data_IF_228687095420
#
_entry.id   IF_228687095420
#
_cell.length_a   1.000
_cell.length_b   1.000
_cell.length_c   1.000
_cell.angle_alpha   90.00
_cell.angle_beta   90.00
_cell.angle_gamma   90.00
#
_symmetry.space_group_name_H-M   'P 1'
#
loop_
_entity.id
_entity.type
_entity.pdbx_description
1 polymer ?
#
# COMPACT_ATOMS: atom_id res chain seq x y z
N UNK A 1 -13.73 50.39 39.10
CA UNK A 1 -13.95 51.37 39.34
C UNK A 1 -15.59 51.04 39.98
N UNK A 2 -15.92 51.03 41.10
CA UNK A 2 -15.36 51.62 42.63
C UNK A 2 -16.16 50.66 43.30
N UNK A 3 -15.40 50.28 44.49
CA UNK A 3 -15.70 50.08 45.32
C UNK A 3 -16.13 51.21 46.65
N UNK A 4 -17.09 51.48 46.72
CA UNK A 4 -17.77 51.70 48.18
C UNK A 4 -17.20 51.43 49.44
N UNK A 5 -16.81 52.20 50.09
CA UNK A 5 -16.16 52.07 51.74
C UNK A 5 -16.51 53.57 52.43
N UNK A 6 -17.88 54.04 52.91
CA UNK A 6 -17.77 55.27 53.63
C UNK A 6 -17.90 54.22 54.96
N UNK A 7 -17.76 54.05 55.96
CA UNK A 7 -18.08 53.58 57.18
C UNK A 7 -18.35 54.98 58.04
N UNK A 8 -19.62 54.41 58.54
CA UNK A 8 -20.45 54.98 59.39
C UNK A 8 -19.83 54.88 61.11
N UNK A 9 -19.31 55.86 61.38
CA UNK A 9 -18.48 55.72 63.16
C UNK A 9 -19.18 56.77 64.10
N UNK A 10 -20.11 56.38 64.64
CA UNK A 10 -20.94 56.95 65.61
C UNK A 10 -20.30 57.19 67.07
N UNK A 11 -20.06 58.29 67.04
CA UNK A 11 -19.31 59.16 67.98
C UNK A 11 -20.31 58.83 69.34
N UNK A 12 -19.55 57.83 70.30
CA UNK A 12 -19.70 57.86 71.83
C UNK A 12 -20.38 59.38 72.32
N UNK A 13 -21.40 59.01 72.80
CA UNK A 13 -21.82 60.40 74.06
C UNK A 13 -22.30 59.56 75.10
N UNK A 14 -21.35 58.55 75.58
CA UNK A 14 -22.54 57.69 76.23
C UNK A 14 -22.30 58.09 77.79
N UNK A 15 -21.84 59.26 78.23
CA UNK A 15 -21.58 59.59 79.54
C UNK A 15 -22.71 60.12 80.82
N UNK A 16 -23.91 60.56 79.96
CA UNK A 16 -25.09 61.30 80.33
C UNK A 16 -26.38 60.43 80.48
N UNK A 17 -26.13 59.12 79.76
CA UNK A 17 -27.76 58.21 80.13
C UNK A 17 -27.94 57.52 80.61
N UNK A 18 -26.80 56.88 81.02
CA UNK A 18 -27.47 55.82 82.53
C UNK A 18 -27.68 56.13 83.78
N UNK A 19 -27.90 56.93 83.80
CA UNK A 19 -28.73 57.63 85.38
C UNK A 19 -30.49 57.49 85.06
N UNK A 20 -30.61 57.95 83.64
CA UNK A 20 -31.99 58.35 83.04
C UNK A 20 -32.16 56.71 82.93
N UNK A 21 -31.60 56.31 82.00
CA UNK A 21 -32.16 54.89 81.54
C UNK A 21 -33.10 54.31 82.90
N UNK A 22 -32.32 54.04 84.01
CA UNK A 22 -32.52 52.89 84.86
C UNK A 22 -33.86 53.67 85.57
N UNK A 23 -34.21 55.04 85.60
CA UNK A 23 -35.31 55.84 86.52
C UNK A 23 -36.50 55.29 85.40
N UNK A 24 -36.64 55.19 83.96
CA UNK A 24 -37.55 55.31 83.02
C UNK A 24 -38.37 53.71 82.98
N UNK A 25 -37.00 52.98 83.36
CA UNK A 25 -37.01 51.55 83.09
C UNK A 25 -38.12 51.11 84.80
N UNK A 26 -38.18 51.49 85.73
CA UNK A 26 -39.00 51.40 87.07
C UNK A 26 -40.11 52.21 86.95
N UNK A 27 -40.10 53.03 86.06
CA UNK A 27 -42.16 54.17 85.71
C UNK A 27 -42.38 52.80 84.53
N UNK A 28 -42.01 52.31 83.33
CA UNK A 28 -42.36 51.21 82.59
C UNK A 28 -42.47 50.00 83.53
N UNK A 29 -42.82 49.83 84.27
CA UNK A 29 -42.66 48.53 85.31
C UNK A 29 -44.20 48.69 85.70
N UNK A 30 -45.23 47.13 85.12
CA UNK A 30 -47.03 46.97 85.36
C UNK A 30 -47.20 47.10 86.91
N UNK A 31 -46.44 47.17 87.56
CA UNK A 31 -46.70 47.26 88.93
C UNK A 31 -46.32 48.21 89.68
N UNK A 32 -46.17 49.55 89.05
CA UNK A 32 -45.12 50.42 89.95
C UNK A 32 -46.32 51.30 90.67
N UNK A 33 -46.34 50.92 91.95
CA UNK A 33 -47.22 51.71 93.40
C UNK A 33 -46.57 53.09 93.45
N UNK A 34 -47.08 53.98 92.82
CA UNK A 34 -46.90 55.48 92.22
C UNK A 34 -46.85 56.48 93.65
N UNK A 35 -47.42 55.45 95.06
CA UNK A 35 -47.43 56.07 96.72
C UNK A 35 -46.08 55.86 97.16
N UNK A 36 -45.88 54.64 97.02
CA UNK A 36 -44.32 54.82 97.41
C UNK A 36 -43.30 54.89 96.77
N UNK A 37 -43.58 54.86 95.73
CA UNK A 37 -42.31 55.47 94.59
C UNK A 37 -42.19 57.07 94.99
N UNK A 38 -43.24 58.21 95.25
CA UNK A 38 -43.25 59.15 95.61
C UNK A 38 -43.26 59.52 96.85
N UNK A 39 -43.47 58.59 98.13
CA UNK A 39 -42.62 59.15 99.39
C UNK A 39 -41.28 58.61 99.41
N UNK A 40 -40.71 57.61 98.84
CA UNK A 40 -39.34 56.89 98.76
C UNK A 40 -38.48 58.14 98.19
N UNK A 41 -38.89 59.18 97.08
CA UNK A 41 -38.03 59.62 96.60
C UNK A 41 -38.43 61.52 97.64
N UNK A 42 -39.26 61.88 97.82
CA UNK A 42 -39.80 62.90 98.47
C UNK A 42 -40.55 62.65 100.05
N UNK A 43 -39.38 62.41 100.79
CA UNK A 43 -39.94 61.86 102.39
C UNK A 43 -39.92 62.36 103.19
N UNK A 44 -39.97 64.05 102.87
CA UNK A 44 -39.84 65.26 103.47
C UNK A 44 -40.47 66.11 102.71
N UNK A 45 -40.97 66.96 103.56
CA UNK A 45 -42.03 68.56 102.69
C UNK A 45 -40.77 69.16 101.96
N UNK A 46 -39.66 69.31 102.13
CA UNK A 46 -38.44 70.78 101.78
C UNK A 46 -38.27 70.25 100.65
N UNK A 47 -38.05 68.55 100.12
CA UNK A 47 -37.42 68.01 99.39
C UNK A 47 -38.38 68.12 98.17
N UNK A 48 -39.50 67.70 98.40
CA UNK A 48 -40.41 68.11 97.48
C UNK A 48 -40.58 69.54 97.13
N UNK A 49 -40.97 70.75 98.08
CA UNK A 49 -40.34 72.11 97.15
C UNK A 49 -38.77 72.14 96.47
N UNK A 50 -37.62 71.44 96.29
CA UNK A 50 -36.87 71.87 95.75
C UNK A 50 -36.45 71.32 94.74
N UNK A 51 -36.84 69.84 94.64
CA UNK A 51 -36.38 68.89 93.83
C UNK A 51 -37.27 68.60 92.94
N UNK A 52 -38.44 68.63 93.07
CA UNK A 52 -39.71 68.57 91.95
C UNK A 52 -39.59 68.82 91.00
N UNK A 53 -39.42 69.89 90.69
CA UNK A 53 -38.99 70.90 89.60
C UNK A 53 -38.08 70.62 88.68
N UNK A 54 -36.92 70.11 89.15
CA UNK A 54 -36.05 69.52 88.40
C UNK A 54 -36.24 68.23 87.99
N UNK A 55 -36.75 67.14 88.77
CA UNK A 55 -37.38 66.16 88.24
C UNK A 55 -38.65 66.21 87.12
N UNK A 56 -39.36 66.96 87.54
CA UNK A 56 -40.32 67.09 86.17
C UNK A 56 -39.73 67.65 85.37
N UNK A 57 -38.98 68.45 85.54
CA UNK A 57 -38.01 68.81 83.93
C UNK A 57 -37.31 67.91 83.01
N UNK A 58 -36.16 67.18 84.12
CA UNK A 58 -35.83 66.07 83.77
C UNK A 58 -37.16 65.04 82.69
N UNK A 59 -38.22 64.64 83.46
CA UNK A 59 -38.51 63.63 83.00
C UNK A 59 -39.47 64.55 81.74
N UNK A 60 -39.48 65.86 81.68
CA UNK A 60 -40.22 66.20 80.45
C UNK A 60 -39.71 66.02 78.96
N UNK A 61 -38.11 66.73 79.64
CA UNK A 61 -36.57 66.27 78.88
C UNK A 61 -36.66 64.98 78.20
N UNK A 62 -36.74 63.66 78.72
CA UNK A 62 -37.07 62.25 78.76
C UNK A 62 -38.16 61.84 77.74
N UNK A 63 -38.83 62.82 77.79
CA UNK A 63 -40.53 62.77 77.08
C UNK A 63 -40.22 63.11 75.76
N UNK A 64 -39.42 64.47 75.43
CA UNK A 64 -39.51 64.96 74.69
C UNK A 64 -38.10 64.36 73.68
N UNK A 65 -37.04 64.08 73.76
CA UNK A 65 -35.81 63.16 73.85
C UNK A 65 -36.71 61.71 73.15
N UNK A 66 -37.70 61.31 73.53
CA UNK A 66 -38.11 59.72 73.15
C UNK A 66 -39.15 60.07 71.90
N UNK A 67 -40.35 61.51 72.10
CA UNK A 67 -40.83 61.59 70.91
C UNK A 67 -39.94 61.84 70.05
N UNK A 68 -39.02 63.32 70.33
CA UNK A 68 -38.08 62.89 69.28
C UNK A 68 -37.76 62.00 68.41
N UNK A 69 -37.31 61.13 69.06
CA UNK A 69 -36.90 59.71 68.76
C UNK A 69 -37.89 59.01 67.84
N UNK A 70 -38.71 59.13 68.69
CA UNK A 70 -39.74 58.28 67.69
C UNK A 70 -40.42 59.35 66.41
N UNK A 71 -40.62 60.29 66.06
CA UNK A 71 -41.00 61.21 65.53
C UNK A 71 -40.16 60.52 64.06
N UNK A 72 -38.53 60.74 64.38
CA UNK A 72 -37.74 60.30 63.28
C UNK A 72 -37.68 59.26 62.74
N UNK A 73 -37.54 58.25 64.28
CA UNK A 73 -38.04 56.71 63.37
C UNK A 73 -39.32 56.33 62.58
N UNK A 74 -40.63 57.08 63.09
CA UNK A 74 -41.80 57.23 61.90
C UNK A 74 -41.59 58.05 60.75
N UNK A 75 -40.61 58.89 60.66
CA UNK A 75 -40.35 59.65 59.54
C UNK A 75 -39.81 59.22 58.51
N UNK A 76 -38.53 58.18 58.98
CA UNK A 76 -37.86 57.20 58.45
C UNK A 76 -38.15 56.12 57.96
N UNK A 77 -39.21 55.70 58.63
CA UNK A 77 -39.88 54.62 58.21
C UNK A 77 -41.30 54.89 57.05
N UNK A 78 -41.72 55.97 57.37
CA UNK A 78 -42.59 56.32 55.94
C UNK A 78 -41.98 56.81 54.90
N UNK A 79 -40.83 57.49 54.96
CA UNK A 79 -40.04 58.32 54.08
C UNK A 79 -39.35 56.68 53.47
N UNK A 80 -38.87 56.12 53.96
CA UNK A 80 -38.22 54.94 53.83
C UNK A 80 -39.25 53.89 52.83
N UNK A 81 -40.07 53.68 53.43
CA UNK A 81 -41.18 52.59 52.93
C UNK A 81 -42.08 53.32 51.41
N UNK A 82 -41.86 54.52 51.52
CA UNK A 82 -42.90 55.04 50.38
C UNK A 82 -41.39 54.89 49.30
N UNK A 83 -40.23 55.46 49.42
CA UNK A 83 -39.08 55.62 48.25
C UNK A 83 -38.95 54.21 48.21
N UNK A 84 -38.68 52.93 49.01
CA UNK A 84 -38.22 51.83 48.59
C UNK A 84 -38.99 51.19 47.88
N UNK A 85 -40.77 51.59 48.00
CA UNK A 85 -41.77 50.59 47.60
C UNK A 85 -41.91 51.63 46.07
N UNK A 86 -41.23 52.74 45.97
CA UNK A 86 -41.49 53.30 44.52
C UNK A 86 -39.92 52.99 43.42
N UNK A 87 -39.05 52.65 44.49
CA UNK A 87 -38.00 51.88 43.53
C UNK A 87 -38.24 50.63 43.42
N UNK A 88 -38.83 49.63 44.22
CA UNK A 88 -39.43 48.51 43.57
C UNK A 88 -40.24 48.06 42.44
N UNK A 89 -41.03 49.32 42.53
CA UNK A 89 -42.42 49.68 41.65
C UNK A 89 -41.05 50.22 40.28
N UNK A 90 -40.69 50.73 40.06
CA UNK A 90 -39.74 51.26 39.10
C UNK A 90 -38.51 50.32 38.41
N UNK A 91 -38.16 49.16 39.53
CA UNK A 91 -37.17 48.32 39.12
C UNK A 91 -38.17 46.94 38.24
N UNK A 92 -39.83 46.76 39.20
CA UNK A 92 -40.63 45.55 38.44
C UNK A 92 -40.70 46.08 37.36
N UNK A 93 -40.93 47.76 36.92
CA UNK A 93 -40.65 48.34 35.79
C UNK A 93 -40.05 48.24 34.65
N UNK A 94 -38.71 48.06 34.93
CA UNK A 94 -37.58 47.95 34.56
C UNK A 94 -37.73 46.62 33.98
N UNK A 95 -37.88 45.36 34.84
CA UNK A 95 -37.59 44.00 34.99
C UNK A 95 -38.93 43.72 33.27
N UNK A 96 -39.86 44.45 33.54
CA UNK A 96 -41.03 44.49 32.38
C UNK A 96 -40.26 44.75 31.28
N UNK A 97 -40.37 45.78 31.52
CA UNK A 97 -39.26 46.54 29.87
C UNK A 97 -38.22 45.53 29.33
N UNK A 98 -37.22 44.84 30.04
CA UNK A 98 -36.40 43.84 29.53
C UNK A 98 -36.91 42.87 29.37
N UNK A 99 -37.93 42.68 30.23
CA UNK A 99 -38.84 40.93 29.68
C UNK A 99 -39.56 41.27 28.44
N UNK A 100 -39.99 42.31 27.85
CA UNK A 100 -40.41 42.91 26.69
C UNK A 100 -39.58 43.09 25.40
N UNK A 101 -38.28 43.74 26.13
CA UNK A 101 -37.18 43.73 24.83
C UNK A 101 -36.97 42.46 24.79
N UNK A 102 -36.48 41.00 25.36
CA UNK A 102 -35.61 39.55 25.41
C UNK A 102 -36.96 39.24 23.98
N UNK A 103 -38.14 39.52 24.65
CA UNK A 103 -39.40 38.57 23.63
C UNK A 103 -39.24 39.67 22.32
N UNK A 104 -39.18 40.53 22.45
CA UNK A 104 -38.92 41.29 20.58
C UNK A 104 -37.67 40.50 20.22
N UNK A 105 -36.73 40.61 20.66
CA UNK A 105 -35.37 40.17 20.32
C UNK A 105 -35.32 38.58 19.95
N UNK A 106 -36.13 37.52 20.60
CA UNK A 106 -36.31 36.52 20.13
C UNK A 106 -37.45 36.47 18.99
N UNK A 107 -38.27 37.28 19.03
CA UNK A 107 -38.79 37.13 17.52
C UNK A 107 -38.52 37.59 16.20
N UNK A 108 -37.59 38.98 16.61
CA UNK A 108 -36.27 38.89 15.83
C UNK A 108 -35.58 38.05 15.18
N UNK A 109 -34.80 37.63 16.05
CA UNK A 109 -34.36 36.47 16.02
C UNK A 109 -34.68 35.08 15.21
N UNK A 110 -35.74 34.57 15.16
CA UNK A 110 -36.78 33.50 14.51
C UNK A 110 -37.10 33.91 13.48
N UNK A 111 -37.73 35.51 13.07
CA UNK A 111 -37.52 36.56 11.56
C UNK A 111 -35.75 36.15 11.09
N UNK A 112 -35.25 36.57 11.71
CA UNK A 112 -34.06 36.28 10.59
C UNK A 112 -33.58 35.18 10.05
N UNK A 113 -33.72 34.29 11.41
CA UNK A 113 -33.69 32.68 11.38
C UNK A 113 -34.22 32.14 10.05
N UNK A 114 -35.54 32.61 9.89
CA UNK A 114 -36.20 32.14 8.53
C UNK A 114 -35.97 32.99 7.31
N UNK A 115 -35.52 34.68 7.37
CA UNK A 115 -35.29 35.17 6.33
C UNK A 115 -34.01 34.74 6.02
N UNK A 116 -32.82 33.95 6.75
CA UNK A 116 -31.81 33.34 5.90
C UNK A 116 -32.18 32.41 5.74
N UNK A 117 -32.88 31.39 6.06
CA UNK A 117 -33.30 30.15 5.71
C UNK A 117 -33.94 30.06 4.34
N UNK A 118 -34.99 30.95 4.01
CA UNK A 118 -35.02 31.45 3.07
C UNK A 118 -34.70 32.03 1.91
N UNK A 119 -33.40 32.84 2.04
CA UNK A 119 -32.70 33.30 1.80
C UNK A 119 -30.81 32.43 0.91
N UNK A 120 -30.89 31.49 1.44
CA UNK A 120 -30.16 30.40 1.37
C UNK A 120 -30.48 28.94 0.47
N UNK A 121 -32.27 29.24 0.71
CA UNK A 121 -32.76 27.80 0.48
C UNK A 121 -32.47 27.75 -1.02
N UNK A 122 -32.38 28.62 -1.90
CA UNK A 122 -32.40 28.28 -3.36
C UNK A 122 -30.35 27.39 -3.80
N UNK A 123 -29.51 28.14 -2.57
CA UNK A 123 -28.24 28.21 -2.95
C UNK A 123 -27.88 26.98 -3.47
N UNK A 124 -28.17 25.86 -2.59
CA UNK A 124 -27.92 24.10 -2.85
C UNK A 124 -28.56 23.81 -4.20
N UNK A 125 -29.37 24.22 -4.35
CA UNK A 125 -30.19 23.46 -6.24
C UNK A 125 -29.37 24.58 -7.07
N UNK A 126 -28.96 25.68 -6.93
CA UNK A 126 -28.21 26.17 -7.51
C UNK A 126 -26.64 25.80 -8.23
N UNK A 127 -26.46 25.27 -7.35
CA UNK A 127 -25.21 24.78 -7.22
C UNK A 127 -25.02 23.35 -7.75
N UNK A 128 -26.09 22.76 -7.69
CA UNK A 128 -26.07 21.50 -7.79
C UNK A 128 -26.29 21.77 -9.50
N UNK A 129 -26.90 22.35 -9.56
CA UNK A 129 -27.17 22.88 -11.37
C UNK A 129 -26.35 23.49 -11.87
N UNK A 130 -25.03 24.24 -11.29
CA UNK A 130 -23.49 24.45 -12.18
C UNK A 130 -23.05 23.25 -11.90
N UNK A 131 -23.25 22.49 -10.88
CA UNK A 131 -22.11 21.57 -10.87
C UNK A 131 -22.58 20.36 -12.34
N UNK A 132 -24.11 20.16 -12.09
CA UNK A 132 -24.39 19.30 -13.36
C UNK A 132 -24.21 19.93 -14.78
N UNK A 133 -24.25 21.48 -14.55
CA UNK A 133 -23.68 22.09 -15.84
C UNK A 133 -21.97 22.18 -16.26
N UNK A 134 -21.46 22.01 -15.22
CA UNK A 134 -19.85 21.93 -15.91
C UNK A 134 -19.74 20.39 -16.14
N UNK A 135 -19.89 19.69 -15.44
CA UNK A 135 -20.01 18.17 -16.10
C UNK A 135 -20.47 18.16 -17.16
N UNK A 136 -21.77 18.59 -17.87
CA UNK A 136 -22.05 18.11 -19.25
C UNK A 136 -21.43 18.62 -20.05
N UNK A 137 -20.86 20.12 -19.62
CA UNK A 137 -19.52 21.09 -20.66
C UNK A 137 -18.74 20.08 -20.62
N UNK A 138 -18.12 19.87 -19.89
CA UNK A 138 -16.87 19.11 -19.80
C UNK A 138 -17.20 17.39 -20.48
N UNK A 139 -18.65 16.66 -20.54
CA UNK A 139 -18.61 15.65 -20.92
C UNK A 139 -18.61 15.88 -22.69
N UNK A 140 -19.63 17.37 -22.79
CA UNK A 140 -19.41 17.11 -24.10
C UNK A 140 -18.56 17.71 -24.81
N UNK A 141 -17.12 18.06 -24.38
CA UNK A 141 -15.55 18.47 -24.56
C UNK A 141 -15.18 16.95 -25.01
N UNK A 142 -15.58 16.62 -23.89
CA UNK A 142 -14.47 14.94 -24.05
C UNK A 142 -15.33 14.09 -24.94
N UNK A 143 -16.50 14.05 -25.66
CA UNK A 143 -17.04 13.59 -26.50
C UNK A 143 -16.61 13.99 -28.08
N UNK A 144 -16.67 15.61 -28.12
CA UNK A 144 -15.31 15.78 -29.45
C UNK A 144 -13.86 15.91 -29.52
N UNK A 145 -13.47 15.60 -28.08
CA UNK A 145 -12.13 15.33 -27.98
C UNK A 145 -11.59 14.17 -28.45
N UNK A 146 -12.53 13.04 -28.27
CA UNK A 146 -12.63 11.06 -28.34
C UNK A 146 -12.83 11.54 -29.87
N UNK A 147 -13.78 12.02 -30.41
CA UNK A 147 -14.08 11.97 -31.81
C UNK A 147 -13.15 12.16 -32.89
N UNK A 148 -12.27 13.74 -32.10
CA UNK A 148 -11.11 14.20 -32.96
C UNK A 148 -9.56 12.80 -32.82
N UNK A 149 -9.67 12.48 -31.94
CA UNK A 149 -8.52 11.44 -31.45
C UNK A 149 -8.70 10.34 -32.16
N UNK A 150 -9.66 9.94 -32.22
CA UNK A 150 -10.11 8.47 -32.44
C UNK A 150 -10.26 8.48 -34.22
N UNK A 151 -10.76 9.77 -34.74
CA UNK A 151 -10.63 9.96 -36.63
C UNK A 151 -8.96 10.01 -36.64
N UNK A 152 -8.36 10.66 -35.65
CA UNK A 152 -6.86 10.91 -35.95
C UNK A 152 -5.91 9.64 -36.22
N UNK A 153 -5.97 8.54 -34.97
CA UNK A 153 -5.58 7.42 -34.85
C UNK A 153 -6.03 6.76 -35.85
N UNK A 154 -7.18 6.65 -36.30
CA UNK A 154 -7.74 5.68 -37.68
C UNK A 154 -6.69 6.23 -38.53
N UNK A 155 -6.88 7.44 -39.17
CA UNK A 155 -5.93 7.67 -40.47
C UNK A 155 -4.72 7.68 -40.48
N UNK A 156 -4.30 7.28 -38.93
CA UNK A 156 -2.68 7.14 -38.63
C UNK A 156 -2.57 5.06 -38.64
N UNK A 157 -3.39 4.40 -39.00
CA UNK A 157 -3.52 3.35 -38.45
C UNK A 157 -4.19 2.80 -40.22
N UNK A 158 -4.55 3.44 -41.02
CA UNK A 158 -4.87 3.66 -42.15
C UNK A 158 -3.29 3.86 -43.09
N UNK A 159 -2.81 4.80 -42.40
CA UNK A 159 -1.40 5.08 -43.25
C UNK A 159 -0.34 4.12 -42.87
N UNK A 160 -0.57 2.96 -41.93
CA UNK A 160 0.52 1.84 -41.39
C UNK A 160 1.24 2.74 -40.76
N UNK A 161 1.03 3.43 -40.27
CA UNK A 161 2.78 4.74 -39.45
C UNK A 161 2.65 4.65 -38.19
N UNK A 162 3.37 3.14 -37.68
CA UNK A 162 3.60 3.08 -36.34
C UNK A 162 4.04 3.99 -35.71
N UNK A 163 4.83 4.98 -36.34
CA UNK A 163 5.93 6.32 -35.54
C UNK A 163 4.72 7.37 -35.54
N UNK A 164 4.07 7.65 -36.27
CA UNK A 164 3.08 8.83 -35.94
C UNK A 164 2.23 8.74 -34.84
N UNK A 165 1.42 7.00 -35.13
CA UNK A 165 0.61 6.19 -33.82
C UNK A 165 1.52 6.27 -32.38
N UNK A 166 2.78 6.01 -32.66
CA UNK A 166 3.25 5.89 -31.21
C UNK A 166 3.70 7.44 -30.72
N UNK A 167 4.29 8.43 -31.61
CA UNK A 167 3.98 9.72 -31.03
C UNK A 167 2.41 10.21 -30.31
N UNK A 168 1.43 9.99 -31.07
CA UNK A 168 0.29 10.17 -30.64
C UNK A 168 -0.59 8.61 -29.49
N UNK A 169 0.76 8.49 -28.66
CA UNK A 169 0.33 7.40 -27.09
C UNK A 169 -0.56 8.30 -26.21
N UNK A 170 -0.38 10.05 -26.40
CA UNK A 170 -0.81 10.48 -25.47
C UNK A 170 -2.52 10.43 -26.21
N UNK A 171 -2.89 10.50 -27.07
CA UNK A 171 -3.90 10.39 -27.61
C UNK A 171 -4.73 8.48 -27.40
N UNK A 172 -3.99 7.76 -27.45
CA UNK A 172 -4.86 6.39 -27.17
C UNK A 172 -4.65 6.34 -25.54
N UNK A 173 -4.10 6.96 -24.76
CA UNK A 173 -3.78 7.44 -23.64
C UNK A 173 -5.39 7.97 -22.77
N UNK A 174 -5.69 9.03 -24.30
CA UNK A 174 -6.65 10.21 -23.40
C UNK A 174 -8.28 8.81 -24.25
N UNK A 175 -8.04 8.49 -25.19
CA UNK A 175 -9.51 7.99 -25.15
C UNK A 175 -9.63 6.66 -24.52
N UNK A 176 -8.96 5.83 -24.04
CA UNK A 176 -9.33 4.90 -22.82
C UNK A 176 -9.79 5.91 -21.32
N UNK A 177 -8.98 6.62 -21.18
CA UNK A 177 -9.81 7.28 -20.12
C UNK A 177 -10.77 8.29 -20.55
N UNK A 178 -11.30 9.03 -21.45
CA UNK A 178 -12.52 9.34 -21.63
C UNK A 178 -14.09 8.13 -21.93
N UNK A 179 -13.44 7.02 -22.48
CA UNK A 179 -14.55 5.91 -22.63
C UNK A 179 -14.61 5.87 -21.46
N UNK A 180 -13.70 4.95 -20.16
CA UNK A 180 -13.58 5.09 -19.04
C UNK A 180 -14.80 5.84 -17.79
N UNK A 181 -14.26 7.40 -18.28
CA UNK A 181 -15.59 8.57 -17.70
C UNK A 181 -16.98 8.75 -18.15
N UNK A 182 -17.17 7.22 -19.40
CA UNK A 182 -18.69 7.51 -19.81
C UNK A 182 -18.97 6.00 -19.15
N UNK A 183 -18.21 4.95 -18.80
CA UNK A 183 -18.85 3.47 -18.67
C UNK A 183 -19.59 3.69 -17.89
N UNK A 184 -20.54 4.50 -16.69
CA UNK A 184 -21.93 4.35 -16.26
C UNK A 184 -22.73 4.65 -17.35
N UNK A 185 -22.95 5.21 -18.53
CA UNK A 185 -24.10 5.39 -19.08
C UNK A 185 -23.91 4.03 -20.13
N UNK A 186 -25.20 3.28 -20.03
CA UNK A 186 -25.19 2.03 -20.86
C UNK A 186 -25.27 2.15 -22.16
N UNK A 187 -24.94 0.86 -22.88
CA UNK A 187 -24.16 1.05 -24.21
C UNK A 187 -25.94 0.52 -25.11
N UNK A 188 -26.60 -0.28 -24.74
CA UNK A 188 -28.01 0.30 -25.31
C UNK A 188 -28.72 0.88 -24.65
N UNK A 189 -29.60 1.68 -25.88
CA UNK A 189 -30.49 2.73 -25.14
C UNK A 189 -30.08 3.95 -24.99
N UNK A 190 -28.34 4.16 -24.58
CA UNK A 190 -28.15 5.59 -24.57
C UNK A 190 -27.33 6.38 -26.26
N UNK A 191 -26.64 6.94 -25.80
CA UNK A 191 -26.46 8.40 -26.55
C UNK A 191 -25.96 7.74 -27.86
N UNK A 192 -26.55 7.37 -29.52
CA UNK A 192 -25.93 7.07 -30.82
C UNK A 192 -25.04 7.11 -31.17
N UNK A 193 -24.79 8.58 -30.91
CA UNK A 193 -22.62 8.78 -31.24
C UNK A 193 -21.89 8.56 -30.29
N UNK A 194 -22.12 8.09 -28.48
CA UNK A 194 -21.31 7.70 -27.86
C UNK A 194 -20.75 5.96 -28.35
N UNK A 195 -22.20 5.16 -28.36
CA UNK A 195 -22.21 3.95 -29.07
C UNK A 195 -21.07 4.00 -30.01
N UNK A 196 -21.89 4.35 -31.29
CA UNK A 196 -20.61 4.78 -32.34
C UNK A 196 -19.26 4.98 -31.89
N UNK A 197 -18.84 6.16 -31.53
CA UNK A 197 -17.52 5.90 -30.63
C UNK A 197 -17.12 5.28 -30.32
N UNK A 198 -17.64 4.56 -28.73
CA UNK A 198 -17.14 3.06 -28.65
C UNK A 198 -16.65 2.06 -29.17
N UNK A 199 -17.71 1.77 -30.41
CA UNK A 199 -17.30 0.82 -31.80
C UNK A 199 -16.40 1.24 -32.26
N UNK A 200 -16.19 2.48 -32.65
CA UNK A 200 -14.89 2.82 -33.28
C UNK A 200 -13.67 2.66 -32.87
N UNK A 201 -13.78 3.15 -31.46
CA UNK A 201 -12.07 2.97 -30.70
C UNK A 201 -11.84 1.38 -30.07
N UNK A 202 -13.30 0.19 -30.52
CA UNK A 202 -12.93 -0.75 -30.27
C UNK A 202 -12.25 -1.81 -31.31
N UNK A 203 -13.25 -1.19 -32.68
CA UNK A 203 -12.71 -1.65 -34.39
C UNK A 203 -10.94 -0.83 -34.32
N UNK A 204 -10.69 0.42 -33.54
CA UNK A 204 -9.55 0.75 -33.94
C UNK A 204 -8.56 -0.02 -33.24
N UNK A 205 -8.75 -0.46 -31.61
CA UNK A 205 -7.78 -1.41 -31.30
C UNK A 205 -7.76 -2.66 -31.46
N UNK A 206 -8.59 -3.43 -32.25
CA UNK A 206 -8.15 -4.07 -32.91
C UNK A 206 -7.44 -4.10 -34.16
N UNK A 207 -7.78 -3.20 -35.06
CA UNK A 207 -6.93 -3.05 -36.13
C UNK A 207 -5.59 -2.57 -35.37
N UNK A 208 -5.35 -1.72 -34.81
CA UNK A 208 -3.93 -1.38 -34.38
C UNK A 208 -3.38 -2.70 -33.43
N UNK A 209 -3.98 -3.50 -32.89
CA UNK A 209 -2.89 -4.83 -32.54
C UNK A 209 -2.96 -5.74 -34.15
N UNK A 210 -3.60 -5.90 -34.94
CA UNK A 210 -3.22 -6.74 -35.91
C UNK A 210 -1.86 -5.78 -36.90
N UNK A 211 -1.86 -4.79 -37.18
CA UNK A 211 -0.59 -3.68 -37.67
C UNK A 211 0.29 -4.09 -36.48
N UNK A 212 -0.19 -3.97 -35.45
CA UNK A 212 1.58 -4.16 -34.53
C UNK A 212 2.12 -5.80 -34.54
N UNK A 213 1.33 -6.83 -34.25
CA UNK A 213 1.33 -7.99 -34.51
C UNK A 213 2.49 -8.34 -36.08
N UNK A 214 1.90 -7.63 -37.44
CA UNK A 214 2.60 -8.12 -38.32
C UNK A 214 4.32 -7.01 -38.66
N UNK A 215 4.24 -6.17 -37.96
CA UNK A 215 5.02 -5.38 -37.95
C UNK A 215 6.08 -5.60 -37.27
N UNK A 216 6.27 -6.22 -36.12
CA UNK A 216 6.83 -7.16 -34.99
C UNK A 216 7.73 -7.93 -35.96
N UNK A 217 6.38 -8.87 -36.37
CA UNK A 217 6.66 -10.13 -37.75
C UNK A 217 8.00 -9.52 -39.21
N UNK A 218 7.50 -8.17 -39.38
CA UNK A 218 8.33 -7.89 -40.45
C UNK A 218 9.61 -7.67 -39.98
N UNK A 219 9.92 -6.70 -39.02
CA UNK A 219 11.05 -5.83 -38.14
C UNK A 219 11.40 -7.66 -37.63
N UNK A 220 11.48 -8.46 -37.45
CA UNK A 220 12.00 -9.48 -36.69
C UNK A 220 12.67 -10.11 -37.86
N UNK A 221 11.99 -10.62 -39.04
CA UNK A 221 12.64 -10.83 -40.24
C UNK A 221 13.67 -9.54 -41.47
N UNK A 222 13.58 -8.51 -40.95
CA UNK A 222 14.31 -7.41 -41.63
C UNK A 222 15.84 -7.16 -41.18
N UNK A 223 16.18 -7.27 -40.02
CA UNK A 223 17.17 -6.64 -39.07
C UNK A 223 18.32 -7.70 -39.54
N UNK A 224 18.65 -7.43 -40.78
CA UNK A 224 19.97 -8.11 -41.71
C UNK A 224 20.52 -7.15 -42.11
N UNK A 225 19.96 -5.80 -42.01
CA UNK A 225 21.16 -4.42 -43.05
C UNK A 225 21.30 -3.46 -42.04
N UNK A 226 22.27 -2.69 -42.11
CA UNK A 226 22.61 -1.81 -41.11
C UNK A 226 21.97 -0.50 -41.82
N UNK A 227 21.57 0.31 -43.11
CA UNK A 227 20.45 1.07 -43.32
C UNK A 227 19.29 0.48 -42.94
N UNK A 228 18.92 -0.24 -42.90
CA UNK A 228 17.60 -0.60 -42.60
C UNK A 228 17.79 -0.98 -41.46
N UNK A 229 18.50 -0.73 -40.44
CA UNK A 229 18.54 -0.99 -38.34
C UNK A 229 18.26 -0.25 -37.97
N UNK A 230 18.43 1.36 -38.37
CA UNK A 230 18.07 2.53 -37.59
C UNK A 230 16.37 2.79 -37.74
N UNK A 231 16.12 2.96 -39.09
CA UNK A 231 14.28 2.64 -39.20
C UNK A 231 13.81 1.77 -38.73
N UNK A 232 14.45 0.47 -38.99
CA UNK A 232 13.26 -0.83 -38.05
C UNK A 232 13.56 -0.86 -36.55
N UNK A 233 14.60 0.12 -36.24
CA UNK A 233 14.74 0.38 -34.55
C UNK A 233 13.88 1.38 -34.29
N UNK A 234 13.67 2.45 -34.96
CA UNK A 234 12.89 3.57 -34.42
C UNK A 234 11.42 3.08 -34.50
N UNK A 235 11.09 2.69 -35.24
CA UNK A 235 9.60 1.91 -35.88
C UNK A 235 9.40 0.87 -34.52
N UNK A 236 10.56 -0.32 -33.84
CA UNK A 236 9.83 -0.66 -32.97
C UNK A 236 9.68 -0.05 -31.76
N UNK A 237 11.03 0.79 -31.68
CA UNK A 237 10.31 1.43 -30.75
C UNK A 237 9.58 1.95 -30.36
N UNK A 238 8.60 2.62 -31.41
CA UNK A 238 7.48 3.22 -31.41
C UNK A 238 6.56 2.19 -31.08
N UNK A 239 6.72 0.52 -31.71
CA UNK A 239 5.47 -0.16 -31.87
C UNK A 239 5.52 -0.74 -30.04
N UNK A 240 6.15 -0.64 -29.88
CA UNK A 240 6.43 -1.29 -27.84
C UNK A 240 6.05 -0.02 -27.14
N UNK A 241 6.41 1.32 -27.49
CA UNK A 241 5.18 2.33 -26.69
C UNK A 241 4.01 2.16 -27.02
N UNK A 242 3.64 2.15 -28.35
CA UNK A 242 2.28 1.63 -28.30
C UNK A 242 1.40 0.45 -28.01
N UNK A 243 2.55 -0.90 -27.59
CA UNK A 243 1.85 -1.83 -27.24
C UNK A 243 1.39 -1.80 -25.51
N UNK A 244 2.55 -0.86 -24.85
CA UNK A 244 2.58 -0.46 -23.32
C UNK A 244 1.58 0.43 -23.29
N UNK A 245 1.23 1.28 -24.20
CA UNK A 245 -0.40 2.06 -23.92
C UNK A 245 -1.71 1.57 -24.27
N UNK A 246 -1.55 0.25 -25.11
CA UNK A 246 -2.86 -0.25 -25.30
C UNK A 246 -3.00 -1.93 -24.32
N UNK A 247 -2.02 -1.70 -23.55
CA UNK A 247 -2.15 -2.51 -22.08
C UNK A 247 -1.21 -3.84 -22.02
N UNK A 248 -1.52 -4.59 -21.07
CA UNK A 248 -0.44 -5.96 -20.54
C UNK A 248 -1.27 -7.12 -21.71
N UNK A 249 -2.40 -7.40 -21.66
CA UNK A 249 -2.87 -8.61 -22.72
C UNK A 249 -2.18 -8.36 -23.91
N UNK A 250 -2.21 -7.32 -24.63
CA UNK A 250 -1.67 -7.45 -26.02
C UNK A 250 0.17 -7.11 -25.76
N UNK A 251 0.69 -6.70 -24.62
CA UNK A 251 2.26 -7.29 -24.76
C UNK A 251 2.40 -8.48 -24.70
N UNK A 252 1.75 -9.01 -23.72
CA UNK A 252 2.03 -10.90 -23.57
C UNK A 252 1.77 -11.29 -24.86
N UNK A 253 0.60 -10.92 -25.81
CA UNK A 253 0.57 -11.73 -27.60
C UNK A 253 1.97 -11.07 -27.89
N UNK A 254 2.04 -9.66 -28.25
CA UNK A 254 3.73 -9.37 -29.03
C UNK A 254 4.48 -10.50 -28.73
N UNK A 255 5.02 -10.32 -27.42
CA UNK A 255 6.29 -11.15 -26.60
C UNK A 255 5.88 -12.30 -27.21
N UNK A 256 4.52 -13.22 -27.03
CA UNK A 256 4.61 -14.04 -27.50
C UNK A 256 4.22 -14.70 -29.11
N UNK A 257 4.40 -13.92 -29.78
CA UNK A 257 4.41 -13.52 -31.25
C UNK A 257 5.87 -13.83 -31.54
N UNK A 258 6.89 -12.63 -30.95
CA UNK A 258 8.23 -12.59 -31.45
C UNK A 258 9.07 -13.36 -30.77
N UNK A 259 9.04 -14.11 -29.41
CA UNK A 259 9.61 -14.91 -29.22
C UNK A 259 9.13 -16.38 -29.77
N UNK A 260 7.61 -16.92 -30.48
CA UNK A 260 7.43 -18.04 -31.33
C UNK A 260 8.08 -17.15 -32.76
N UNK A 261 8.35 -16.48 -33.36
CA UNK A 261 8.94 -16.31 -34.34
C UNK A 261 11.07 -16.38 -34.04
N UNK A 262 11.26 -16.51 -32.97
CA UNK A 262 12.72 -16.80 -32.97
C UNK A 262 12.88 -18.17 -32.94
N UNK A 263 11.90 -18.74 -31.78
CA UNK A 263 11.84 -19.94 -32.14
C UNK A 263 11.48 -21.18 -33.27
N UNK A 264 11.00 -20.23 -34.20
CA UNK A 264 10.79 -20.96 -35.49
C UNK A 264 11.53 -20.63 -36.57
N UNK A 265 12.57 -19.58 -36.58
CA UNK A 265 14.48 -19.84 -36.85
C UNK A 265 14.99 -20.75 -36.51
N UNK A 266 15.07 -20.57 -35.51
CA UNK A 266 15.80 -22.02 -34.51
C UNK A 266 15.70 -23.45 -35.21
N UNK A 267 14.16 -23.56 -34.86
CA UNK A 267 13.68 -25.12 -35.87
C UNK A 267 14.01 -25.25 -37.00
N UNK A 268 13.84 -24.12 -37.85
CA UNK A 268 14.30 -24.02 -39.49
C UNK A 268 15.87 -24.05 -39.34
N UNK A 269 16.85 -23.16 -38.63
CA UNK A 269 18.21 -23.80 -38.55
C UNK A 269 18.38 -25.35 -38.06
N UNK A 270 17.78 -26.17 -37.17
CA UNK A 270 18.25 -26.90 -37.34
C UNK A 270 16.93 -28.54 -37.00
N UNK A 271 16.29 -28.03 -39.23
CA UNK A 271 15.59 -28.77 -39.81
C UNK A 271 15.93 -29.86 -40.21
N UNK A 272 17.48 -30.25 -40.65
CA UNK A 272 17.92 -31.53 -41.29
C UNK A 272 18.43 -32.38 -40.38
N UNK A 273 18.61 -33.79 -41.22
CA UNK A 273 18.13 -34.83 -40.71
C UNK A 273 19.87 -34.67 -39.92
N UNK A 274 20.77 -34.45 -40.35
CA UNK A 274 22.16 -34.15 -39.88
C UNK A 274 22.29 -33.13 -38.53
N UNK A 275 21.07 -32.57 -38.13
CA UNK A 275 21.21 -31.93 -37.02
C UNK A 275 20.34 -32.70 -35.86
N UNK A 276 20.14 -33.93 -35.66
CA UNK A 276 19.20 -34.61 -34.78
C UNK A 276 20.61 -35.53 -34.34
N UNK A 277 21.63 -35.94 -34.21
CA UNK A 277 22.72 -36.00 -33.57
C UNK A 277 22.93 -35.13 -31.98
N UNK A 278 22.92 -35.92 -30.65
CA UNK A 278 24.04 -34.91 -29.49
C UNK A 278 25.00 -34.17 -29.66
N UNK A 279 25.65 -34.38 -30.96
CA UNK A 279 26.76 -34.14 -31.73
C UNK A 279 26.15 -32.36 -31.78
N UNK A 280 25.26 -32.52 -32.16
CA UNK A 280 24.54 -30.99 -32.63
C UNK A 280 24.05 -29.93 -31.41
N UNK A 281 24.12 -30.11 -30.46
CA UNK A 281 23.86 -29.80 -28.83
C UNK A 281 24.74 -28.31 -28.98
N UNK A 282 26.14 -28.58 -29.41
CA UNK A 282 26.99 -27.54 -29.27
C UNK A 282 27.14 -26.53 -30.20
N UNK A 283 26.44 -26.80 -31.29
CA UNK A 283 25.69 -25.93 -32.42
C UNK A 283 24.04 -25.05 -32.23
N UNK A 284 23.33 -25.65 -31.11
CA UNK A 284 22.17 -25.23 -30.82
C UNK A 284 22.81 -24.19 -29.39
N UNK A 285 24.10 -24.41 -28.77
CA UNK A 285 23.82 -23.69 -27.88
C UNK A 285 24.63 -22.68 -28.42
N UNK A 286 25.52 -22.55 -29.79
CA UNK A 286 26.45 -21.27 -30.27
C UNK A 286 25.29 -20.42 -31.56
N UNK A 287 24.04 -21.05 -31.61
CA UNK A 287 22.99 -20.38 -31.84
C UNK A 287 22.52 -19.23 -30.81
N UNK A 288 22.23 -20.01 -29.71
CA UNK A 288 21.68 -19.37 -28.95
C UNK A 288 22.60 -18.02 -28.42
N UNK A 289 23.63 -18.62 -28.17
CA UNK A 289 25.07 -16.97 -27.99
C UNK A 289 24.86 -16.17 -28.88
N UNK A 290 24.69 -16.85 -29.77
CA UNK A 290 24.66 -15.69 -30.97
C UNK A 290 23.66 -14.70 -31.23
N UNK A 291 22.21 -15.26 -30.80
CA UNK A 291 20.96 -14.46 -30.72
C UNK A 291 21.00 -13.35 -29.27
N UNK A 292 21.61 -14.16 -28.36
CA UNK A 292 21.85 -12.98 -26.96
C UNK A 292 22.71 -12.29 -27.39
N UNK A 293 23.80 -12.45 -28.19
CA UNK A 293 24.97 -11.33 -28.69
C UNK A 293 24.01 -10.35 -29.52
N UNK A 294 23.24 -10.59 -30.39
CA UNK A 294 22.63 -9.82 -31.53
C UNK A 294 21.33 -8.84 -30.84
N UNK A 295 20.69 -9.70 -29.20
CA UNK A 295 19.90 -8.46 -28.75
C UNK A 295 20.60 -7.88 -28.01
N UNK A 296 21.69 -7.72 -27.42
CA UNK A 296 23.07 -7.38 -26.62
C UNK A 296 23.50 -6.30 -27.40
N UNK A 297 24.46 -6.22 -28.72
CA UNK A 297 25.39 -5.51 -29.02
C UNK A 297 24.52 -4.65 -29.89
N UNK A 298 23.87 -5.44 -30.65
CA UNK A 298 23.16 -4.36 -31.95
C UNK A 298 21.75 -3.22 -31.12
N UNK A 299 21.77 -3.77 -29.43
CA UNK A 299 21.12 -2.69 -28.43
C UNK A 299 19.45 -3.15 -28.82
N UNK A 300 19.19 -4.46 -29.69
CA UNK A 300 17.65 -4.98 -29.78
C UNK A 300 16.96 -4.99 -28.36
N UNK A 301 17.87 -5.81 -27.44
CA UNK A 301 16.81 -5.66 -25.71
C UNK A 301 17.03 -4.62 -25.14
N UNK A 302 17.64 -2.84 -25.61
CA UNK A 302 17.21 -1.82 -25.20
C UNK A 302 16.24 -0.83 -25.34
N UNK A 303 15.42 -1.72 -26.33
CA UNK A 303 14.36 -1.06 -27.49
C UNK A 303 12.75 -1.88 -26.53
N UNK A 304 12.74 -2.67 -25.83
CA UNK A 304 12.21 -3.36 -25.02
C UNK A 304 11.87 -2.92 -23.92
N UNK A 305 11.05 -2.46 -23.33
CA UNK A 305 10.77 -2.15 -21.95
C UNK A 305 11.65 -3.51 -20.92
N UNK A 306 12.56 -3.41 -20.01
CA UNK A 306 13.07 -4.26 -19.44
C UNK A 306 12.26 -5.32 -18.18
N UNK A 307 11.34 -4.34 -17.97
CA UNK A 307 9.57 -5.52 -17.12
C UNK A 307 9.09 -6.34 -18.23
N UNK A 308 9.41 -6.59 -19.38
CA UNK A 308 8.94 -7.74 -20.43
C UNK A 308 9.88 -8.89 -20.64
N UNK A 309 10.54 -8.90 -20.20
CA UNK A 309 11.93 -9.78 -19.66
C UNK A 309 12.18 -10.59 -21.64
N UNK A 310 12.42 -9.84 -22.58
CA UNK A 310 11.79 -10.66 -23.62
C UNK A 310 13.19 -11.47 -23.70
N UNK A 311 14.56 -11.30 -23.73
CA UNK A 311 16.00 -11.48 -23.98
C UNK A 311 15.46 -13.38 -23.15
N UNK A 312 15.20 -13.74 -21.43
CA UNK A 312 15.11 -14.45 -20.47
C UNK A 312 14.26 -15.13 -21.30
N UNK A 313 13.28 -14.95 -21.96
CA UNK A 313 11.87 -15.53 -22.18
C UNK A 313 12.21 -16.63 -23.65
N UNK A 314 13.31 -15.46 -24.53
CA UNK A 314 13.89 -16.71 -25.94
C UNK A 314 14.36 -17.70 -25.43
N UNK A 315 14.92 -17.30 -24.43
CA UNK A 315 16.62 -18.41 -23.92
C UNK A 315 15.76 -18.99 -23.15
N UNK A 316 14.63 -19.61 -22.16
CA UNK A 316 13.52 -20.32 -21.63
C UNK A 316 12.72 -21.21 -23.36
N UNK A 317 11.96 -20.46 -24.13
CA UNK A 317 11.73 -21.01 -24.61
C UNK A 317 12.28 -22.02 -25.52
N UNK A 318 13.57 -21.85 -26.23
CA UNK A 318 14.79 -22.48 -27.06
C UNK A 318 15.44 -23.78 -25.76
N UNK A 319 15.96 -23.25 -24.95
CA UNK A 319 15.93 -24.43 -23.69
C UNK A 319 15.17 -25.51 -23.88
N UNK A 320 13.75 -25.26 -23.64
CA UNK A 320 12.48 -25.90 -23.07
C UNK A 320 12.34 -27.15 -24.82
N UNK A 321 12.71 -26.22 -26.05
CA UNK A 321 12.82 -26.68 -27.23
C UNK A 321 13.86 -28.07 -27.40
N UNK A 322 14.99 -27.52 -27.05
CA UNK A 322 16.41 -28.19 -26.53
C UNK A 322 16.13 -29.14 -25.75
N UNK A 323 15.61 -29.12 -24.82
CA UNK A 323 15.62 -30.62 -23.62
C UNK A 323 14.87 -31.23 -24.31
N UNK A 324 13.46 -31.20 -25.17
CA UNK A 324 12.63 -31.87 -25.91
C UNK A 324 13.23 -32.87 -27.03
N UNK A 325 14.05 -31.67 -27.15
CA UNK A 325 15.59 -32.81 -28.57
C UNK A 325 16.10 -33.48 -27.78
N UNK A 326 17.49 -33.49 -26.66
CA UNK A 326 17.75 -33.92 -25.83
C UNK A 326 16.70 -35.54 -25.51
N UNK A 327 15.33 -35.51 -25.08
CA UNK A 327 14.60 -36.45 -24.55
C UNK A 327 14.21 -36.93 -25.64
N UNK A 328 14.37 -37.00 -26.63
CA UNK A 328 13.52 -37.81 -27.73
C UNK A 328 14.83 -38.11 -28.79
N UNK A 329 16.68 -37.58 -28.26
CA UNK A 329 17.48 -38.21 -28.78
C UNK A 329 18.31 -39.19 -27.71
N UNK A 330 17.89 -38.79 -26.39
CA UNK A 330 18.48 -40.14 -25.43
C UNK A 330 17.38 -41.50 -25.74
N UNK A 331 16.15 -41.22 -25.69
CA UNK A 331 15.62 -42.72 -26.27
C UNK A 331 15.76 -43.34 -27.49
N UNK A 332 16.66 -42.68 -28.35
CA UNK A 332 17.05 -43.32 -29.71
C UNK A 332 18.68 -43.99 -29.64
N UNK A 333 19.85 -43.00 -28.62
CA UNK A 333 20.53 -43.33 -28.57
C UNK A 333 21.64 -43.61 -27.42
N UNK A 334 20.52 -44.20 -26.83
CA UNK A 334 21.16 -45.06 -25.44
C UNK A 334 22.35 -45.74 -25.36
N UNK A 335 22.81 -46.22 -26.37
CA UNK A 335 24.19 -47.05 -26.70
C UNK A 335 25.66 -46.48 -26.32
N UNK A 336 25.50 -45.35 -25.73
CA UNK A 336 27.31 -44.77 -25.82
C UNK A 336 27.06 -43.57 -24.46
N UNK A 337 27.14 -44.54 -22.95
CA UNK A 337 27.08 -43.77 -21.59
C UNK A 337 28.14 -42.51 -22.06
N UNK A 338 29.40 -42.88 -22.45
CA UNK A 338 30.09 -41.58 -22.70
C UNK A 338 29.74 -40.36 -23.12
N UNK A 339 28.97 -41.04 -24.60
CA UNK A 339 28.42 -39.48 -25.22
C UNK A 339 27.50 -38.77 -24.49
N UNK A 340 26.47 -39.74 -23.70
CA UNK A 340 25.69 -39.00 -22.68
C UNK A 340 25.91 -38.06 -21.70
N UNK A 341 27.12 -38.39 -21.12
CA UNK A 341 27.76 -37.79 -20.01
C UNK A 341 28.42 -36.53 -20.55
N UNK A 342 29.15 -36.42 -21.29
CA UNK A 342 29.71 -35.37 -22.16
C UNK A 342 28.49 -34.22 -22.88
N UNK A 343 27.50 -34.51 -23.13
CA UNK A 343 26.08 -34.22 -23.40
C UNK A 343 25.71 -33.54 -22.04
N UNK A 344 25.42 -34.09 -21.03
CA UNK A 344 24.82 -33.87 -19.72
C UNK A 344 26.31 -32.55 -19.46
N UNK A 345 27.32 -33.21 -19.10
CA UNK A 345 28.50 -31.94 -18.73
C UNK A 345 28.04 -30.48 -19.59
N UNK A 346 28.22 -30.48 -20.74
CA UNK A 346 28.08 -29.26 -21.77
C UNK A 346 27.08 -28.46 -21.26
N UNK A 347 25.91 -29.39 -21.40
CA UNK A 347 24.46 -28.77 -20.97
C UNK A 347 24.32 -28.50 -19.77
N UNK A 348 25.03 -28.58 -18.19
CA UNK A 348 25.17 -27.89 -17.35
C UNK A 348 25.72 -26.93 -17.09
N UNK A 349 27.40 -27.41 -17.95
CA UNK A 349 27.40 -25.64 -17.99
C UNK A 349 26.93 -24.79 -19.06
N UNK A 350 26.45 -24.96 -19.61
CA UNK A 350 25.96 -23.92 -20.55
C UNK A 350 24.67 -23.50 -19.89
N UNK A 351 23.93 -24.44 -18.69
CA UNK A 351 22.68 -23.56 -17.89
C UNK A 351 23.30 -22.66 -16.83
N UNK A 352 24.80 -23.10 -16.94
CA UNK A 352 24.82 -22.08 -15.31
C UNK A 352 26.03 -20.98 -16.18
N UNK A 353 25.78 -20.93 -17.52
CA UNK A 353 26.31 -19.55 -18.18
C UNK A 353 25.64 -18.70 -18.33
N UNK A 354 24.00 -19.16 -18.78
CA UNK A 354 22.94 -18.32 -18.82
C UNK A 354 22.58 -18.13 -17.42
N UNK A 355 22.27 -19.02 -16.52
CA UNK A 355 21.86 -18.43 -15.34
C UNK A 355 22.96 -16.91 -14.80
N UNK A 356 24.25 -17.10 -15.43
CA UNK A 356 25.23 -15.70 -14.73
C UNK A 356 24.91 -14.72 -15.40
N UNK A 357 24.65 -14.57 -16.94
CA UNK A 357 24.23 -13.67 -18.07
C UNK A 357 22.86 -13.11 -17.47
N UNK A 358 22.17 -13.72 -17.31
CA UNK A 358 20.33 -13.58 -16.69
C UNK A 358 20.02 -14.22 -15.51
N UNK A 359 20.43 -13.78 -14.64
CA UNK A 359 20.02 -14.14 -12.87
C UNK A 359 18.32 -14.22 -13.29
N UNK A 360 17.82 -15.23 -12.80
CA UNK A 360 16.53 -14.54 -12.48
C UNK A 360 16.38 -13.94 -11.19
N UNK A 361 15.19 -13.20 -11.67
CA UNK A 361 14.78 -12.26 -10.73
C UNK A 361 14.51 -12.56 -9.21
N UNK A 362 14.27 -12.40 -8.04
CA UNK A 362 13.43 -12.29 -6.41
C UNK A 362 11.96 -12.43 -6.93
N UNK A 363 11.25 -12.19 -7.67
CA UNK A 363 9.65 -12.92 -7.91
C UNK A 363 9.59 -14.06 -8.69
N UNK A 364 10.04 -15.54 -8.46
CA UNK A 364 9.28 -16.60 -8.99
C UNK A 364 9.62 -16.96 -10.28
N UNK A 365 10.86 -16.15 -10.94
CA UNK A 365 11.27 -16.68 -12.04
C UNK A 365 12.24 -18.02 -12.21
N UNK A 366 11.60 -18.69 -13.17
CA UNK A 366 12.68 -20.10 -13.06
C UNK A 366 13.61 -19.86 -13.58
N UNK A 367 15.01 -20.47 -12.74
CA UNK A 367 15.94 -21.03 -13.31
C UNK A 367 16.09 -21.74 -14.22
N UNK A 368 16.95 -20.88 -15.01
CA UNK A 368 17.89 -21.77 -16.06
C UNK A 368 18.65 -23.01 -15.91
N UNK A 369 19.24 -23.12 -14.74
CA UNK A 369 19.57 -24.17 -13.86
C UNK A 369 18.63 -25.77 -14.17
N UNK A 370 18.25 -26.63 -14.62
CA UNK A 370 17.34 -27.44 -14.40
C UNK A 370 16.40 -27.80 -15.58
N UNK A 371 16.47 -26.68 -16.11
CA UNK A 371 15.17 -27.19 -17.62
C UNK A 371 15.69 -27.58 -18.47
N UNK A 372 17.11 -28.48 -18.92
CA UNK A 372 17.21 -29.18 -19.42
C UNK A 372 18.40 -30.56 -18.78
N UNK A 373 18.99 -30.05 -18.02
CA UNK A 373 19.87 -31.29 -17.51
C UNK A 373 18.96 -32.57 -16.95
N UNK A 374 17.58 -31.86 -16.44
CA UNK A 374 16.65 -32.84 -15.98
C UNK A 374 16.07 -33.64 -16.66
N UNK A 375 16.42 -33.93 -18.12
CA UNK A 375 15.96 -34.62 -19.12
C UNK A 375 17.05 -35.51 -19.47
N UNK A 376 18.03 -35.67 -18.73
CA UNK A 376 18.90 -36.81 -18.37
C UNK A 376 18.98 -37.85 -17.54
N UNK A 377 17.73 -36.83 -16.18
CA UNK A 377 17.90 -38.21 -15.11
C UNK A 377 16.88 -39.54 -15.04
N UNK A 378 16.17 -39.80 -16.28
CA UNK A 378 15.82 -40.84 -16.44
C UNK A 378 16.38 -41.55 -17.13
N UNK A 379 17.30 -41.60 -17.39
CA UNK A 379 18.44 -42.22 -18.32
C UNK A 379 20.22 -42.60 -17.67
N UNK A 380 19.86 -41.87 -16.69
CA UNK A 380 21.38 -42.06 -15.49
C UNK A 380 21.16 -42.98 -14.90
N UNK A 381 20.67 -43.62 -14.73
CA UNK A 381 20.24 -45.25 -14.10
C UNK A 381 21.10 -46.27 -15.41
N UNK A 382 21.66 -46.02 -16.10
CA UNK A 382 22.50 -47.17 -17.42
C UNK A 382 24.14 -47.01 -17.10
N UNK A 383 23.84 -44.86 -17.22
CA UNK A 383 25.42 -44.40 -16.15
C UNK A 383 26.26 -45.38 -15.05
N UNK A 384 24.68 -44.95 -14.07
CA UNK A 384 25.49 -45.81 -13.03
C UNK A 384 25.48 -47.44 -12.68
N UNK A 385 24.97 -48.20 -13.64
CA UNK A 385 25.27 -49.56 -14.33
C UNK A 385 26.74 -49.91 -14.92
N UNK A 386 26.95 -49.25 -15.82
CA UNK A 386 28.13 -49.11 -16.64
C UNK A 386 28.91 -48.77 -15.48
N UNK A 387 29.51 -47.47 -14.65
CA UNK A 387 30.39 -46.77 -13.99
C UNK A 387 31.01 -48.61 -12.43
N UNK A 388 29.10 -49.10 -12.48
CA UNK A 388 29.31 -49.96 -11.53
C UNK A 388 30.43 -51.56 -12.26
N UNK A 389 29.93 -51.87 -13.26
CA UNK A 389 30.59 -52.70 -14.31
C UNK A 389 32.13 -52.44 -14.13
N UNK A 390 32.00 -51.15 -14.74
CA UNK A 390 33.41 -50.23 -14.58
C UNK A 390 34.32 -50.39 -13.40
N UNK A 391 33.72 -50.07 -12.49
CA UNK A 391 34.59 -49.75 -10.79
C UNK A 391 34.33 -51.89 -10.45
N UNK A 392 33.67 -52.21 -10.91
CA UNK A 392 33.99 -53.66 -10.84
C UNK A 392 35.42 -54.46 -11.65
N UNK A 393 35.69 -53.95 -12.74
CA UNK A 393 36.38 -54.45 -13.41
C UNK A 393 38.02 -53.96 -13.04
N UNK A 394 37.89 -52.56 -12.90
CA UNK A 394 39.46 -52.09 -12.11
C UNK A 394 39.46 -52.58 -10.75
N UNK A 395 38.04 -53.13 -9.48
CA UNK A 395 38.74 -53.59 -8.48
C UNK A 395 39.55 -55.31 -9.23
N UNK A 396 38.66 -55.71 -9.83
CA UNK A 396 39.46 -57.19 -9.69
C UNK A 396 40.94 -57.36 -10.93
N UNK A 397 41.08 -56.37 -11.43
CA UNK A 397 42.40 -55.89 -12.12
C UNK A 397 43.54 -55.68 -10.93
N UNK A 398 42.64 -54.64 -9.92
CA UNK A 398 43.73 -54.39 -8.77
C UNK A 398 44.24 -55.82 -7.97
N UNK A 399 42.93 -56.81 -8.07
CA UNK A 399 42.92 -57.92 -6.74
C UNK A 399 43.86 -58.81 -7.88
N UNK A 400 44.00 -58.80 -9.24
CA UNK A 400 44.61 -59.91 -10.01
C UNK A 400 46.46 -59.24 -9.97
N UNK A 401 46.61 -57.83 -9.75
CA UNK A 401 47.68 -57.80 -9.93
C UNK A 401 48.53 -57.01 -8.75
N UNK A 402 47.96 -57.51 -7.34
CA UNK A 402 47.89 -57.16 -5.67
C UNK A 402 49.17 -58.51 -5.35
N UNK A 403 50.15 -57.37 -5.37
CA UNK A 403 51.29 -58.34 -4.59
C UNK A 403 51.23 -58.59 -2.65
N UNK A 404 50.19 -58.40 -2.27
CA UNK A 404 49.83 -58.51 -0.69
C UNK A 404 50.55 -58.26 0.02
N UNK A 405 51.81 -56.77 -0.34
CA UNK A 405 53.11 -56.94 0.58
C UNK A 405 52.57 -55.38 1.42
N UNK A 406 52.61 -55.22 2.30
CA UNK A 406 52.16 -54.02 2.85
C UNK A 406 53.23 -53.37 3.23
N UNK A 407 53.63 -52.43 2.89
CA UNK A 407 54.61 -51.20 3.21
C UNK A 407 54.41 -50.89 4.77
N UNK A 408 55.74 -51.24 5.48
CA UNK A 408 55.64 -50.94 6.80
C UNK A 408 55.42 -49.26 7.55
N UNK A 409 54.81 -50.08 8.58
CA UNK A 409 54.02 -48.61 9.92
C UNK A 409 52.24 -48.38 9.38
N UNK A 410 51.98 -48.29 8.27
CA UNK A 410 50.68 -48.12 8.29
C UNK A 410 50.31 -49.49 7.05
N UNK A 411 49.38 -50.49 7.75
CA UNK A 411 48.64 -51.67 7.01
C UNK A 411 47.75 -51.36 5.88
N UNK A 412 48.44 -50.34 4.51
CA UNK A 412 47.27 -50.04 3.47
C UNK A 412 48.10 -50.48 2.07
N UNK A 413 47.48 -51.01 1.69
CA UNK A 413 47.77 -51.65 0.27
C UNK A 413 47.46 -50.90 -0.53
N UNK A 414 48.37 -50.82 -2.07
CA UNK A 414 48.47 -49.94 -3.12
C UNK A 414 47.51 -50.27 -3.66
N UNK A 415 47.17 -51.35 -3.80
CA UNK A 415 45.80 -51.21 -4.21
C UNK A 415 44.13 -50.79 -3.72
N UNK A 416 44.63 -50.57 -2.61
CA UNK A 416 43.31 -50.04 -1.80
C UNK A 416 43.64 -48.55 -1.98
N UNK A 417 44.67 -47.93 -1.80
CA UNK A 417 44.93 -46.77 -2.33
C UNK A 417 44.45 -46.05 -3.89
N UNK A 418 45.29 -46.79 -4.93
CA UNK A 418 44.74 -46.54 -6.42
C UNK A 418 42.74 -46.76 -6.68
N UNK A 419 42.53 -48.00 -6.02
CA UNK A 419 41.06 -47.58 -5.56
C UNK A 419 40.04 -46.91 -5.13
N UNK A 420 40.89 -46.64 -3.76
CA UNK A 420 40.19 -45.21 -3.38
C UNK A 420 39.96 -44.39 -4.44
N UNK A 421 41.35 -43.48 -5.03
CA UNK A 421 41.52 -42.73 -6.46
C UNK A 421 40.65 -43.10 -7.43
N UNK A 422 40.49 -43.73 -7.79
CA UNK A 422 39.37 -44.07 -9.09
C UNK A 422 37.85 -44.09 -8.59
N UNK A 423 37.66 -44.48 -7.20
CA UNK A 423 36.32 -44.15 -6.68
C UNK A 423 35.81 -42.75 -6.08
N UNK A 424 37.12 -41.65 -5.63
CA UNK A 424 37.21 -40.29 -5.62
C UNK A 424 36.62 -39.86 -6.90
N UNK A 425 37.62 -39.93 -8.22
CA UNK A 425 37.09 -39.80 -9.43
C UNK A 425 36.23 -39.74 -9.72
N UNK A 426 35.34 -40.96 -9.85
CA UNK A 426 33.83 -41.54 -9.77
C UNK A 426 33.17 -40.44 -9.38
N UNK A 427 33.38 -40.47 -8.04
CA UNK A 427 32.07 -39.22 -6.95
C UNK A 427 32.45 -37.76 -7.52
N UNK A 428 33.23 -37.29 -7.76
CA UNK A 428 33.70 -36.19 -8.52
C UNK A 428 33.09 -35.88 -9.91
N UNK A 429 32.86 -36.98 -10.58
CA UNK A 429 32.39 -36.90 -12.31
C UNK A 429 30.91 -36.70 -11.31
N UNK A 430 30.38 -37.23 -10.77
CA UNK A 430 28.52 -37.60 -10.36
C UNK A 430 28.20 -36.61 -9.73
N UNK A 431 28.98 -35.93 -8.99
CA UNK A 431 29.02 -34.96 -8.07
C UNK A 431 29.01 -33.52 -8.94
N UNK A 432 29.59 -33.91 -10.04
CA UNK A 432 29.79 -32.28 -10.99
C UNK A 432 28.08 -32.63 -12.22
N UNK A 433 27.78 -33.92 -12.10
CA UNK A 433 26.51 -34.17 -13.29
C UNK A 433 25.16 -34.44 -12.46
N UNK A 434 25.02 -34.59 -11.37
CA UNK A 434 23.41 -34.22 -11.11
C UNK A 434 23.15 -33.99 -9.46
N UNK A 435 22.06 -33.56 -8.70
CA UNK A 435 22.41 -33.04 -7.49
C UNK A 435 21.19 -33.68 -6.72
N UNK A 436 20.55 -34.88 -6.88
CA UNK A 436 19.67 -35.40 -6.18
C UNK A 436 19.34 -37.50 -5.97
N UNK A 437 18.90 -37.84 -7.12
CA UNK A 437 18.50 -39.23 -8.02
C UNK A 437 19.98 -39.99 -7.99
N UNK A 438 20.59 -39.70 -8.90
CA UNK A 438 22.08 -40.35 -9.61
C UNK A 438 22.84 -40.57 -8.34
N UNK A 439 23.42 -39.53 -7.03
CA UNK A 439 23.59 -39.69 -6.66
C UNK A 439 23.73 -40.29 -5.15
N UNK A 440 22.21 -40.81 -4.96
CA UNK A 440 21.38 -41.52 -4.12
C UNK A 440 21.79 -43.22 -4.76
N UNK A 441 22.08 -43.60 -5.60
CA UNK A 441 21.96 -44.39 -6.82
C UNK A 441 23.26 -44.93 -6.17
N UNK A 442 24.08 -44.23 -6.88
CA UNK A 442 25.70 -44.73 -6.68
C UNK A 442 26.14 -45.21 -5.37
N UNK A 443 25.62 -44.24 -4.29
CA UNK A 443 26.09 -44.64 -2.60
C UNK A 443 25.29 -45.91 -2.54
N UNK A 444 24.28 -46.63 -3.00
CA UNK A 444 24.02 -47.99 -2.54
C UNK A 444 24.98 -48.66 -3.89
N UNK A 445 25.07 -48.57 -4.48
CA UNK A 445 26.00 -49.30 -5.34
C UNK A 445 27.50 -49.73 -4.72
N UNK A 446 27.76 -48.75 -3.75
CA UNK A 446 28.93 -48.55 -3.32
C UNK A 446 28.54 -49.53 -1.81
N UNK A 447 27.59 -49.41 -1.07
CA UNK A 447 27.21 -50.28 0.47
C UNK A 447 27.02 -51.77 -1.23
N UNK A 448 27.15 -52.63 -1.83
CA UNK A 448 27.16 -53.65 -2.51
C UNK A 448 28.73 -54.03 -2.65
N UNK A 449 29.02 -52.86 -3.16
CA UNK A 449 31.27 -53.42 -3.57
C UNK A 449 32.06 -52.95 -2.21
N UNK A 450 31.10 -52.81 -0.87
CA UNK A 450 32.15 -52.93 0.55
C UNK A 450 31.20 -53.99 1.00
N UNK A 451 30.19 -55.04 0.54
CA UNK A 451 30.30 -56.27 1.50
C UNK A 451 29.95 -57.11 0.20
N UNK A 452 31.06 -57.40 -0.24
CA UNK A 452 31.14 -58.70 -1.09
C UNK A 452 30.49 -60.14 -0.53
N UNK A 453 29.41 -61.12 -1.27
CA UNK A 453 28.68 -61.69 -0.86
C UNK A 453 29.22 -62.73 0.22
N UNK A 454 28.79 -62.58 1.21
CA UNK A 454 29.08 -63.52 2.20
C UNK A 454 28.13 -64.82 2.00
N UNK A 455 28.71 -65.00 0.82
CA UNK A 455 27.65 -66.97 0.43
C UNK A 455 28.93 -67.20 -0.68
N UNK A 456 29.26 -68.64 0.51
CA UNK A 456 30.02 -69.53 -0.37
C UNK A 456 31.47 -69.78 -0.53
N UNK A 457 32.44 -69.80 0.91
CA UNK A 457 33.24 -70.64 0.35
C UNK A 457 33.72 -71.07 2.59
N UNK A 458 33.04 -71.99 2.55
CA UNK A 458 33.55 -72.26 4.08
C UNK A 458 32.46 -73.36 4.79
N UNK A 459 32.82 -75.02 3.96
CA UNK A 459 33.34 -75.97 4.66
C UNK A 459 33.55 -76.79 3.66
N UNK A 460 34.82 -77.52 4.82
CA UNK A 460 35.64 -79.07 4.60
C UNK A 460 36.11 -79.01 3.30
N UNK A 461 37.19 -79.10 3.50
CA UNK A 461 38.45 -80.61 2.69
C UNK A 461 39.97 -80.21 3.58
N UNK A 462 40.10 -81.05 4.07
CA UNK A 462 40.60 -82.50 5.44
C UNK A 462 41.34 -81.68 6.48
#
# INVERSE_FOLDING_TARGET
>A
MNNEDVDSGGGDVGVKKAGIENELDLIGSENLDVTDFINMRFPTEESLDNDLESFLENLKEGLRSLDAELEEIVRIERHGGAKSAMEVAAAVEQIQNLKTAIARVSVSAHQAEVAVSDATRDIKPLDCARRNLIETSEGLKNLVDLEAAVTKLENAAEAKDIVQIGASSHLLADVERILKRFDRLPNEGGLPRLVNLRKRASALREKLRLILLDEFEEISRKITTKEKYEMAMMRLKSACQVTNDLGPDLRKEVVGHYVGSRLAAFQTAFSDISSHTLSSLDKRFAWLRREQRVHEEKGIGTIFPTDWGVSRRICEVICNATSKFIDSQLGKEMKEVHSMVLALQRTVEFENELEAHSPSGETGEVTFVGIMSTCFEPYMSAFVTDEDENLSEILNDLLRNESWMSSSTTHVLKSSTELFLHIQKSVRRCAQLTTSKTFFNMHRVRGEIRTPQRSQSCTTWP
#
